data_IF_808120879789
#
_entry.id   IF_808120879789
#
_cell.length_a   1.000
_cell.length_b   1.000
_cell.length_c   1.000
_cell.angle_alpha   90.00
_cell.angle_beta   90.00
_cell.angle_gamma   90.00
#
_symmetry.space_group_name_H-M   'P 1'
#
loop_
_entity.id
_entity.type
_entity.pdbx_description
1 polymer ?
#
# COMPACT_ATOMS: atom_id res chain seq x y z
N UNK A 1 -2.30 -20.05 12.51
CA UNK A 1 -2.58 -18.50 12.88
C UNK A 1 -3.05 -17.80 11.72
N UNK A 2 -3.19 -16.63 11.43
CA UNK A 2 -3.74 -16.37 10.59
C UNK A 2 -2.39 -15.42 9.59
N UNK A 3 -2.37 -15.55 8.48
CA UNK A 3 -1.52 -15.05 7.67
C UNK A 3 -0.91 -13.77 7.35
N UNK A 4 -2.79 -13.05 7.58
CA UNK A 4 -1.85 -11.81 7.60
C UNK A 4 -2.88 -11.14 9.33
N UNK A 5 -2.60 -10.09 9.77
CA UNK A 5 -3.44 -9.02 11.57
C UNK A 5 -4.47 -8.52 10.78
N UNK A 6 -5.07 -8.02 11.57
CA UNK A 6 -6.26 -6.57 11.40
C UNK A 6 -6.32 -5.66 12.43
N UNK A 7 -5.49 -4.97 12.43
CA UNK A 7 -5.82 -4.01 14.09
C UNK A 7 -6.44 -2.56 13.76
N UNK A 8 -7.28 -1.88 14.64
CA UNK A 8 -7.58 -0.53 14.53
C UNK A 8 -6.60 0.57 15.91
N UNK A 9 -6.32 1.21 15.14
CA UNK A 9 -5.88 2.13 15.52
C UNK A 9 -6.08 3.86 14.97
N UNK A 10 -7.42 4.12 16.38
CA UNK A 10 -8.44 5.22 15.87
C UNK A 10 -8.76 5.28 14.43
N UNK A 11 -8.88 6.14 13.59
CA UNK A 11 -9.05 6.01 12.05
C UNK A 11 -8.40 5.19 10.99
N UNK A 12 -7.27 4.48 11.72
CA UNK A 12 -6.02 4.14 11.25
C UNK A 12 -6.80 2.17 11.11
N UNK A 13 -6.37 1.77 9.74
CA UNK A 13 -6.00 -0.08 10.00
C UNK A 13 -4.95 0.05 9.51
N UNK A 14 -4.67 -0.96 10.26
CA UNK A 14 -3.03 -1.37 9.94
C UNK A 14 -3.66 -3.22 9.63
N UNK A 15 -2.80 -3.69 8.75
CA UNK A 15 -2.56 -4.59 7.95
C UNK A 15 -1.29 -5.24 8.19
N UNK A 16 -1.13 -6.06 8.82
CA UNK A 16 0.50 -6.80 9.11
C UNK A 16 0.58 -8.31 8.37
N UNK A 17 1.71 -8.24 7.40
CA UNK A 17 1.52 -9.57 6.67
C UNK A 17 2.70 -10.54 7.82
N UNK A 18 2.00 -11.72 8.19
CA UNK A 18 2.36 -12.67 9.60
C UNK A 18 2.63 -14.00 9.14
N UNK A 19 3.86 -14.19 8.53
CA UNK A 19 4.66 -15.57 8.09
C UNK A 19 5.93 -14.90 8.81
N UNK A 20 6.47 -14.99 9.83
CA UNK A 20 8.21 -14.25 10.15
C UNK A 20 8.70 -14.90 9.96
N UNK A 21 8.58 -16.24 10.39
CA UNK A 21 9.67 -17.09 9.77
C UNK A 21 10.03 -17.72 8.66
N UNK A 22 9.22 -16.76 7.33
CA UNK A 22 9.07 -17.09 6.24
C UNK A 22 9.50 -15.71 5.80
N UNK A 23 9.76 -14.77 6.45
CA UNK A 23 9.76 -13.20 6.09
C UNK A 23 8.90 -12.91 5.26
N UNK A 24 8.00 -13.07 5.65
CA UNK A 24 6.43 -12.70 5.31
C UNK A 24 6.17 -13.19 3.93
N UNK A 25 6.74 -13.86 2.87
CA UNK A 25 6.47 -14.49 1.97
C UNK A 25 5.07 -14.78 1.81
N UNK A 26 4.46 -14.05 0.48
CA UNK A 26 2.98 -14.13 0.33
C UNK A 26 2.77 -15.57 0.70
N UNK A 27 1.13 -16.02 0.82
CA UNK A 27 0.46 -16.68 0.36
C UNK A 27 -0.79 -16.38 0.05
N UNK A 28 -1.61 -17.61 -0.71
CA UNK A 28 -2.85 -17.27 -1.54
C UNK A 28 -4.01 -16.51 -0.12
N UNK A 29 -3.87 -17.20 1.13
CA UNK A 29 -4.58 -16.76 1.91
C UNK A 29 -4.10 -15.63 2.51
N UNK A 30 -2.91 -15.50 2.73
CA UNK A 30 -2.55 -13.61 2.84
C UNK A 30 -3.06 -12.64 2.03
N UNK A 31 -3.17 -13.22 0.63
CA UNK A 31 -3.41 -12.20 -0.04
C UNK A 31 -4.80 -12.11 0.05
N UNK A 32 -6.08 -13.29 -0.29
CA UNK A 32 -6.93 -12.76 0.12
C UNK A 32 -7.58 -12.36 1.66
N UNK A 33 -6.84 -12.44 2.63
CA UNK A 33 -7.14 -11.52 3.80
C UNK A 33 -6.59 -9.96 3.52
N UNK A 34 -5.74 -9.44 3.09
CA UNK A 34 -4.92 -8.45 3.07
C UNK A 34 -6.37 -7.85 2.09
N UNK A 35 -6.60 -8.32 0.75
CA UNK A 35 -7.77 -8.06 -0.04
C UNK A 35 -8.97 -7.75 1.11
N UNK A 36 -9.38 -8.82 1.90
CA UNK A 36 -10.76 -8.91 1.95
C UNK A 36 -11.04 -7.43 3.55
N UNK A 37 -9.86 -7.31 4.06
CA UNK A 37 -9.37 -6.03 5.15
C UNK A 37 -9.03 -5.01 4.50
N UNK A 38 -9.00 -4.40 3.17
CA UNK A 38 -8.98 -3.23 1.96
C UNK A 38 -10.29 -3.01 1.77
N UNK A 39 -11.10 -4.10 1.39
CA UNK A 39 -12.53 -4.04 1.10
C UNK A 39 -13.11 -3.59 2.27
N UNK A 40 -12.70 -4.01 3.55
CA UNK A 40 -13.76 -3.50 5.05
C UNK A 40 -13.65 -2.26 5.22
N UNK A 41 -12.25 -1.69 5.20
CA UNK A 41 -11.35 -0.59 5.34
C UNK A 41 -12.14 0.30 4.40
N UNK A 42 -12.14 0.56 3.28
CA UNK A 42 -12.76 0.88 2.69
C UNK A 42 -14.45 0.94 2.42
N UNK A 43 -15.05 0.35 2.83
CA UNK A 43 -16.51 0.05 3.20
C UNK A 43 -16.77 0.66 4.93
N UNK A 44 -15.76 1.13 5.67
CA UNK A 44 -15.83 1.86 7.39
C UNK A 44 -15.65 3.08 7.12
N UNK A 45 -16.77 3.87 6.76
CA UNK A 45 -16.66 5.54 7.19
C UNK A 45 -15.59 6.04 8.29
N UNK A 46 -15.21 5.05 9.70
CA UNK A 46 -14.69 5.43 10.58
C UNK A 46 -13.00 5.70 10.13
N UNK A 47 -12.81 4.35 8.67
CA UNK A 47 -11.29 4.35 8.52
C UNK A 47 -11.10 5.63 7.85
N UNK A 48 -10.05 6.16 7.86
CA UNK A 48 -9.80 7.23 7.46
C UNK A 48 -8.76 6.93 6.39
N UNK A 49 -7.84 6.21 6.90
CA UNK A 49 -6.57 5.74 6.14
C UNK A 49 -5.69 3.90 6.98
N UNK A 50 -4.95 3.68 5.64
CA UNK A 50 -4.43 1.88 5.87
C UNK A 50 -2.92 2.09 5.97
N UNK A 51 -2.71 1.14 6.82
CA UNK A 51 -1.10 1.01 6.74
C UNK A 51 -0.83 -0.96 6.49
N UNK A 52 -0.19 -0.79 5.90
CA UNK A 52 0.11 -2.33 5.47
C UNK A 52 1.70 -2.26 5.74
N UNK A 53 1.78 -3.22 6.49
CA UNK A 53 3.17 -3.83 7.53
C UNK A 53 3.71 -5.07 7.68
N UNK A 54 4.86 -5.49 8.11
CA UNK A 54 4.98 -6.85 8.29
C UNK A 54 5.32 -7.12 9.51
N UNK A 55 5.41 -8.66 10.24
CA UNK A 55 5.65 -8.94 11.56
C UNK A 55 7.11 -9.18 11.63
N UNK A 56 7.25 -9.07 12.88
CA UNK A 56 8.87 -9.06 12.86
C UNK A 56 10.03 -8.53 13.00
N UNK A 57 9.98 -7.51 12.00
CA UNK A 57 10.85 -7.04 11.21
C UNK A 57 11.64 -7.09 10.07
N UNK A 58 10.53 -7.74 9.77
CA UNK A 58 10.60 -7.89 7.78
C UNK A 58 9.09 -7.08 7.25
N UNK A 59 9.26 -6.42 6.35
CA UNK A 59 7.85 -6.45 5.38
C UNK A 59 7.56 -7.19 4.90
N UNK A 60 8.03 -7.99 3.69
CA UNK A 60 7.54 -9.02 2.70
C UNK A 60 8.90 -9.20 1.71
N UNK A 61 9.33 -10.81 1.20
CA UNK A 61 9.93 -11.16 1.20
C UNK A 61 9.72 -11.63 -0.39
N UNK A 62 8.28 -11.61 -0.82
CA UNK A 62 7.85 -11.92 -2.32
C UNK A 62 6.99 -13.31 -2.02
N UNK A 63 6.84 -13.72 -3.08
CA UNK A 63 6.04 -14.95 -3.06
C UNK A 63 6.86 -16.26 -2.78
N UNK A 64 6.04 -17.33 -1.98
CA UNK A 64 6.71 -18.23 -1.12
C UNK A 64 7.24 -19.20 -2.16
N UNK A 65 8.86 -19.44 -2.89
CA UNK A 65 9.31 -20.04 -3.99
C UNK A 65 9.09 -21.48 -3.32
N UNK A 66 8.93 -21.66 -1.86
CA UNK A 66 9.15 -23.38 -1.76
C UNK A 66 8.00 -23.76 -1.82
N UNK A 67 6.85 -23.64 -1.79
CA UNK A 67 4.96 -23.30 -2.01
C UNK A 67 4.99 -23.79 -3.39
N UNK A 68 5.70 -22.99 -4.10
CA UNK A 68 5.67 -23.18 -5.62
C UNK A 68 6.46 -24.15 -6.21
N UNK A 69 7.76 -24.61 -5.53
CA UNK A 69 8.65 -25.79 -5.64
C UNK A 69 7.70 -26.94 -5.27
N UNK A 70 6.49 -26.95 -4.64
CA UNK A 70 5.63 -28.25 -4.18
C UNK A 70 5.90 -28.77 -2.43
N UNK A 71 7.01 -27.73 -2.06
CA UNK A 71 7.07 -27.63 -0.47
C UNK A 71 6.23 -26.86 0.40
N UNK A 72 4.75 -27.16 0.23
CA UNK A 72 3.80 -26.67 0.83
C UNK A 72 4.05 -26.60 2.68
N UNK A 73 4.30 -26.10 3.40
CA UNK A 73 4.17 -25.76 4.72
C UNK A 73 3.21 -24.96 4.95
N UNK A 74 2.84 -24.80 5.96
CA UNK A 74 1.82 -24.13 7.02
C UNK A 74 1.22 -22.97 6.48
N UNK A 75 -0.09 -22.76 5.94
CA UNK A 75 -0.97 -21.97 5.11
C UNK A 75 -1.81 -21.69 6.32
N UNK A 76 -2.65 -20.57 6.41
CA UNK A 76 -3.68 -20.07 7.02
C UNK A 76 -4.96 -21.16 6.20
N UNK A 77 -5.10 -21.97 7.50
CA UNK A 77 -6.27 -23.22 7.18
C UNK A 77 -7.72 -22.69 7.16
N UNK A 78 -7.86 -21.21 7.63
CA UNK A 78 -9.18 -20.75 7.85
C UNK A 78 -9.76 -20.16 6.26
N UNK A 79 -9.12 -20.10 5.48
CA UNK A 79 -9.11 -19.26 4.20
C UNK A 79 -9.13 -21.18 3.09
N UNK A 80 -10.40 -21.13 2.95
CA UNK A 80 -10.59 -22.02 1.72
C UNK A 80 -10.23 -21.31 0.26
N UNK A 81 -8.74 -21.19 -0.33
CA UNK A 81 -8.33 -20.23 -1.59
C UNK A 81 -8.26 -21.18 -2.85
N UNK A 82 -8.51 -21.90 -2.67
CA UNK A 82 -9.26 -22.75 -4.10
C UNK A 82 -10.52 -22.31 -4.49
N UNK A 83 -11.38 -22.69 -3.47
CA UNK A 83 -12.73 -22.32 -3.59
C UNK A 83 -12.46 -20.46 -3.89
N UNK A 84 -12.40 -19.64 -2.90
CA UNK A 84 -11.70 -18.46 -3.33
C UNK A 84 -11.34 -17.70 -4.98
N UNK A 85 -10.55 -18.32 -5.18
CA UNK A 85 -10.16 -18.36 -6.44
C UNK A 85 -11.07 -18.96 -7.27
N UNK A 86 -11.68 -19.98 -7.67
CA UNK A 86 -13.01 -20.90 -8.33
C UNK A 86 -13.78 -19.37 -8.56
N UNK A 87 -14.00 -18.70 -7.51
CA UNK A 87 -15.29 -17.54 -7.62
C UNK A 87 -14.79 -16.11 -8.05
N UNK A 88 -13.38 -16.08 -8.08
CA UNK A 88 -12.74 -15.24 -8.20
C UNK A 88 -11.36 -15.16 -8.60
N UNK A 89 -11.20 -15.42 -10.07
CA UNK A 89 -9.40 -15.96 -10.41
C UNK A 89 -8.61 -14.61 -10.12
N UNK A 90 -9.17 -13.11 -9.82
CA UNK A 90 -7.80 -12.19 -9.77
C UNK A 90 -7.61 -11.76 -8.89
N UNK A 91 -8.08 -12.69 -7.60
CA UNK A 91 -8.27 -12.36 -5.58
C UNK A 91 -6.61 -12.09 -5.37
N UNK A 92 -5.89 -12.95 -5.89
CA UNK A 92 -4.31 -12.62 -5.61
C UNK A 92 -3.57 -11.72 -6.30
N UNK A 93 -4.33 -10.93 -7.34
CA UNK A 93 -3.50 -9.98 -7.81
C UNK A 93 -4.19 -8.29 -7.49
N UNK A 94 -5.47 -8.54 -7.15
CA UNK A 94 -6.13 -7.86 -6.10
C UNK A 94 -5.44 -7.88 -4.78
N UNK A 95 -5.32 -8.74 -4.25
CA UNK A 95 -4.00 -8.33 -2.63
C UNK A 95 -2.90 -7.97 -3.09
N UNK A 96 -2.26 -8.26 -4.34
CA UNK A 96 -1.13 -7.63 -4.78
C UNK A 96 -1.34 -6.43 -5.17
N UNK A 97 -2.58 -5.45 -4.92
CA UNK A 97 -2.60 -4.00 -5.55
C UNK A 97 -2.77 -3.76 -6.83
N UNK A 98 -2.19 -4.49 -7.55
CA UNK A 98 -2.45 -4.75 -9.32
C UNK A 98 -4.02 -4.34 -9.86
N UNK A 99 -5.05 -5.01 -9.53
CA UNK A 99 -6.17 -5.03 -10.19
C UNK A 99 -7.55 -4.77 -8.62
N UNK A 100 -6.60 -4.29 -7.42
CA UNK A 100 -7.61 -3.59 -6.93
C UNK A 100 -6.69 -2.22 -6.58
N UNK A 101 -7.19 -1.05 -5.92
CA UNK A 101 -6.74 -0.10 -4.82
C UNK A 101 -7.85 0.43 -4.10
N UNK A 102 -7.22 0.51 -2.96
CA UNK A 102 -8.34 1.17 -1.86
C UNK A 102 -8.74 2.45 -1.58
N UNK A 103 -10.27 3.19 -2.00
CA UNK A 103 -10.52 4.40 -1.99
C UNK A 103 -9.75 5.05 -0.92
N UNK A 104 -9.16 5.14 0.14
CA UNK A 104 -8.50 5.66 1.30
C UNK A 104 -6.84 5.55 1.37
N UNK A 105 -6.52 6.14 1.63
CA UNK A 105 -4.66 6.65 1.74
C UNK A 105 -4.25 5.40 1.94
N UNK A 106 -3.09 4.38 1.59
CA UNK A 106 -2.31 3.50 1.68
C UNK A 106 -1.06 4.21 2.22
N UNK A 107 -0.15 3.51 3.15
CA UNK A 107 0.64 3.88 3.58
C UNK A 107 1.28 2.71 3.68
N UNK A 108 2.91 2.53 3.70
CA UNK A 108 3.55 1.04 3.80
C UNK A 108 4.36 1.50 4.87
N UNK A 109 4.81 0.84 5.67
CA UNK A 109 5.92 0.65 6.86
C UNK A 109 6.62 -0.21 6.76
N UNK A 110 7.96 -0.29 6.45
CA UNK A 110 8.72 -1.31 6.31
C UNK A 110 9.88 -1.29 6.85
N UNK A 111 10.23 -2.49 7.22
CA UNK A 111 11.18 -2.90 8.29
C UNK A 111 12.19 -4.60 7.28
N UNK A 112 13.56 -3.85 7.86
CA UNK A 112 14.39 -5.20 6.77
C UNK A 112 13.84 -5.25 5.41
N UNK A 113 13.34 -6.70 4.79
CA UNK A 113 13.31 -6.66 3.15
C UNK A 113 12.06 -6.31 2.99
N UNK A 114 12.12 -5.91 1.71
CA UNK A 114 10.76 -5.67 1.02
C UNK A 114 11.41 -5.99 -0.22
N UNK A 115 11.15 -7.45 -0.67
CA UNK A 115 11.62 -8.21 -2.20
C UNK A 115 10.99 -8.58 -2.86
N UNK A 116 10.95 -8.66 -4.29
CA UNK A 116 10.11 -8.83 -5.19
C UNK A 116 8.66 -8.54 -5.24
N UNK A 117 7.92 -9.55 -4.95
CA UNK A 117 6.36 -8.97 -4.65
C UNK A 117 6.29 -8.50 -3.72
N UNK A 118 7.01 -8.36 -2.87
CA UNK A 118 7.31 -7.31 -1.08
C UNK A 118 7.45 -5.88 -2.06
N UNK A 119 8.35 -5.68 -2.89
CA UNK A 119 8.22 -3.94 -3.23
C UNK A 119 7.16 -3.73 -4.73
N UNK A 120 6.55 -4.96 -5.28
CA UNK A 120 5.27 -4.89 -5.88
C UNK A 120 4.40 -4.41 -4.72
N UNK A 121 4.09 -4.78 -3.86
CA UNK A 121 3.36 -4.37 -3.08
C UNK A 121 3.14 -2.86 -2.17
N UNK A 122 4.75 -2.67 -2.20
CA UNK A 122 5.09 -1.34 -1.92
C UNK A 122 4.95 -0.17 -3.33
N UNK A 123 4.85 -1.03 -4.49
CA UNK A 123 4.57 0.20 -5.71
C UNK A 123 3.12 0.69 -5.42
N UNK A 124 2.34 0.15 -5.00
CA UNK A 124 0.82 0.32 -5.07
C UNK A 124 0.52 0.83 -3.98
N UNK A 125 1.58 1.06 -2.75
CA UNK A 125 1.12 1.91 -1.48
C UNK A 125 1.50 3.51 -2.48
N UNK A 126 0.92 5.07 -1.65
CA UNK A 126 0.88 5.98 -1.83
C UNK A 126 1.72 6.71 -0.93
N UNK A 127 2.03 6.23 0.46
CA UNK A 127 3.14 7.22 1.12
C UNK A 127 3.99 5.86 1.83
N UNK A 128 5.50 5.97 2.05
CA UNK A 128 6.40 4.88 2.07
C UNK A 128 7.27 5.51 3.16
N UNK A 129 7.49 4.76 4.40
CA UNK A 129 7.97 4.75 5.41
C UNK A 129 9.30 3.27 5.86
N UNK A 130 10.51 3.89 5.47
CA UNK A 130 11.18 2.93 6.25
C UNK A 130 12.30 2.93 6.92
N UNK A 131 12.35 1.75 7.88
CA UNK A 131 13.36 1.51 8.41
C UNK A 131 14.98 1.67 7.87
N UNK A 132 16.09 2.27 8.96
CA UNK A 132 17.44 2.76 7.64
C UNK A 132 17.96 1.34 7.19
N UNK A 133 17.69 0.23 8.03
CA UNK A 133 18.38 -1.43 7.11
C UNK A 133 17.46 -2.13 6.55
N UNK A 134 16.38 -1.20 5.60
CA UNK A 134 15.59 -1.98 4.80
C UNK A 134 16.30 -2.12 3.27
N UNK A 135 16.01 -3.06 3.05
CA UNK A 135 16.48 -3.70 1.74
C UNK A 135 14.98 -3.52 0.28
N UNK A 136 15.18 -2.73 -0.78
CA UNK A 136 14.30 -3.18 -2.19
C UNK A 136 14.66 -3.75 -2.68
N UNK A 137 14.13 -4.63 -3.54
CA UNK A 137 14.61 -5.21 -5.08
C UNK A 137 13.43 -6.11 -5.90
N UNK A 138 13.55 -5.88 -6.82
CA UNK A 138 12.99 -6.90 -7.88
C UNK A 138 13.55 -7.86 -8.57
N UNK A 139 13.73 -9.25 -7.40
CA UNK A 139 14.69 -9.92 -7.69
C UNK A 139 14.28 -11.19 -8.60
N UNK A 140 13.16 -11.29 -9.36
CA UNK A 140 12.48 -12.46 -10.30
C UNK A 140 12.96 -13.04 -11.76
N UNK A 141 13.45 -11.95 -11.69
CA UNK A 141 14.39 -12.27 -13.22
C UNK A 141 15.63 -13.25 -13.26
N UNK A 142 16.21 -13.12 -11.61
CA UNK A 142 17.37 -14.28 -11.10
C UNK A 142 16.86 -15.11 -11.37
N UNK A 143 15.33 -15.45 -10.95
CA UNK A 143 14.90 -16.64 -11.40
C UNK A 143 14.08 -17.67 -12.23
N UNK A 144 14.80 -16.81 -13.48
CA UNK A 144 13.77 -16.68 -14.57
C UNK A 144 12.50 -16.88 -14.68
N UNK A 145 11.69 -15.77 -13.53
CA UNK A 145 10.62 -15.62 -13.66
C UNK A 145 10.41 -13.89 -13.43
N UNK A 146 8.83 -13.33 -14.08
CA UNK A 146 8.48 -12.20 -14.45
C UNK A 146 7.76 -11.50 -13.17
N UNK A 147 8.13 -10.26 -12.58
CA UNK A 147 7.32 -9.76 -11.58
C UNK A 147 5.84 -9.36 -12.58
N UNK A 148 4.97 -9.86 -11.95
CA UNK A 148 3.49 -10.13 -12.34
C UNK A 148 2.54 -9.40 -11.36
N UNK A 149 3.12 -8.41 -10.35
CA UNK A 149 2.39 -7.62 -9.53
C UNK A 149 2.66 -6.28 -9.97
N UNK A 150 3.54 -6.14 -11.24
CA UNK A 150 3.43 -5.08 -11.56
C UNK A 150 4.36 -4.12 -11.81
N UNK A 151 5.40 -4.49 -11.19
CA UNK A 151 7.06 -3.95 -11.17
C UNK A 151 7.56 -3.11 -12.42
N UNK A 152 7.42 -4.19 -13.67
CA UNK A 152 7.85 -3.23 -14.95
C UNK A 152 7.45 -2.29 -15.73
N UNK A 153 5.73 -2.06 -15.18
CA UNK A 153 5.20 -0.79 -15.31
C UNK A 153 5.29 0.10 -14.62
N UNK A 154 5.26 0.19 -13.10
CA UNK A 154 4.55 1.08 -12.09
C UNK A 154 6.43 1.62 -12.04
N UNK A 155 7.96 0.59 -11.52
CA UNK A 155 8.88 1.16 -11.25
C UNK A 155 9.04 2.29 -12.05
N UNK A 156 9.26 2.28 -13.10
CA UNK A 156 9.88 3.28 -13.91
C UNK A 156 8.94 4.59 -14.71
N UNK A 157 7.73 4.58 -13.84
CA UNK A 157 6.73 5.91 -13.80
C UNK A 157 7.06 6.37 -12.35
N UNK A 158 7.87 5.65 -11.39
CA UNK A 158 7.83 6.49 -9.72
C UNK A 158 9.53 6.79 -9.92
N UNK A 159 10.34 6.03 -10.31
CA UNK A 159 11.49 6.63 -10.45
C UNK A 159 12.65 6.59 -11.84
N UNK A 160 13.45 7.16 -11.74
CA UNK A 160 14.12 6.95 -13.11
C UNK A 160 14.21 6.38 -13.94
N UNK A 161 13.98 6.35 -15.52
CA UNK A 161 14.29 5.10 -15.67
C UNK A 161 15.10 4.19 -15.80
N UNK A 162 16.58 4.79 -15.81
CA UNK A 162 17.84 3.92 -15.85
C UNK A 162 18.09 3.24 -14.27
N UNK A 163 17.92 4.11 -13.01
CA UNK A 163 17.59 3.38 -11.88
C UNK A 163 16.23 2.31 -11.73
N UNK A 164 15.11 2.14 -12.82
CA UNK A 164 14.15 1.22 -12.49
C UNK A 164 14.96 -0.36 -13.16
N UNK A 165 15.43 0.02 -14.76
CA UNK A 165 16.17 -0.53 -15.34
C UNK A 165 17.34 -1.78 -14.93
N UNK A 166 17.83 -1.07 -14.34
CA UNK A 166 18.90 -1.70 -13.25
C UNK A 166 18.59 -2.29 -12.56
N UNK A 167 17.70 -1.98 -11.23
CA UNK A 167 17.00 -3.17 -10.57
C UNK A 167 16.23 -4.10 -10.75
N UNK A 168 15.35 -3.49 -12.42
CA UNK A 168 14.47 -4.84 -12.96
C UNK A 168 15.54 -5.89 -13.49
N UNK A 169 16.67 -5.39 -14.39
CA UNK A 169 17.46 -6.27 -15.31
C UNK A 169 18.24 -7.08 -14.85
N UNK A 170 19.24 -6.44 -13.15
CA UNK A 170 20.12 -7.29 -12.56
C UNK A 170 19.76 -8.01 -11.56
N UNK A 171 18.57 -8.10 -11.03
CA UNK A 171 17.85 -7.84 -9.80
C UNK A 171 18.31 -7.62 -8.56
N UNK A 172 19.18 -6.35 -8.40
CA UNK A 172 19.65 -6.01 -7.87
C UNK A 172 19.00 -6.06 -6.20
N UNK A 173 19.63 -5.65 -5.14
CA UNK A 173 19.06 -4.97 -3.73
C UNK A 173 19.80 -3.94 -3.71
N UNK A 174 18.52 -2.96 -3.61
CA UNK A 174 19.32 -1.32 -2.78
C UNK A 174 18.70 -0.89 -1.31
N UNK A 175 19.48 -0.22 -1.41
CA UNK A 175 19.39 0.57 0.59
C UNK A 175 18.21 0.97 0.69
N UNK A 176 17.78 1.67 1.89
CA UNK A 176 17.32 2.69 1.84
C UNK A 176 17.44 3.50 1.92
N UNK A 177 18.69 4.39 1.93
CA UNK A 177 18.96 6.02 1.58
C UNK A 177 19.16 5.39 0.28
N UNK A 178 19.74 4.52 -0.85
CA UNK A 178 19.09 4.87 -2.10
C UNK A 178 17.72 4.86 -2.78
N UNK A 179 16.60 3.95 -2.09
CA UNK A 179 15.40 4.13 -2.11
C UNK A 179 15.20 5.24 -2.09
N UNK A 180 15.28 6.26 -0.58
CA UNK A 180 14.74 7.27 -0.75
C UNK A 180 15.64 8.71 -1.84
N UNK A 181 16.93 8.01 -2.03
CA UNK A 181 17.08 9.10 -2.83
C UNK A 181 16.92 9.40 -4.47
N UNK A 182 16.61 8.06 -4.77
CA UNK A 182 16.03 8.10 -6.68
C UNK A 182 14.70 8.25 -5.92
N UNK A 183 13.22 8.23 -5.10
CA UNK A 183 12.29 8.65 -4.67
C UNK A 183 11.33 7.57 -4.83
N UNK A 184 11.93 6.15 -4.46
CA UNK A 184 11.13 5.14 -3.95
C UNK A 184 10.50 5.16 -2.61
N UNK A 185 10.96 5.18 -1.98
CA UNK A 185 10.36 5.79 -0.62
C UNK A 185 10.53 7.36 -0.13
N UNK A 186 9.57 7.89 0.89
CA UNK A 186 9.80 9.43 1.33
C UNK A 186 9.90 9.15 2.46
N UNK A 187 10.31 8.33 3.52
CA UNK A 187 10.95 8.50 4.87
C UNK A 187 11.75 7.39 5.10
N UNK A 188 13.10 7.77 5.65
CA UNK A 188 13.39 6.94 6.46
C UNK A 188 13.91 6.88 7.73
N UNK A 189 13.85 6.36 8.80
CA UNK A 189 13.74 6.28 9.81
C UNK A 189 14.53 5.39 10.77
N UNK A 190 15.00 4.99 11.71
CA UNK A 190 15.61 3.85 13.16
C UNK A 190 15.08 2.96 12.92
N UNK A 191 15.67 1.73 12.48
CA UNK A 191 14.92 0.35 12.54
C UNK A 191 13.58 0.32 13.79
N UNK A 192 12.68 -0.36 13.65
CA UNK A 192 11.80 -0.16 14.24
C UNK A 192 11.05 0.89 14.62
N UNK A 193 11.23 1.98 13.56
CA UNK A 193 10.45 3.12 14.03
C UNK A 193 9.14 3.45 12.92
N UNK A 194 9.78 2.22 12.04
CA UNK A 194 8.62 2.66 10.13
C UNK A 194 7.30 2.80 10.74
N UNK A 195 6.52 1.27 11.37
CA UNK A 195 5.23 1.35 12.38
C UNK A 195 4.56 3.38 12.77
N UNK A 196 5.32 3.31 14.16
CA UNK A 196 5.19 4.31 14.29
C UNK A 196 5.38 5.68 13.71
N UNK A 197 6.10 5.85 12.56
CA UNK A 197 6.08 7.13 11.84
C UNK A 197 5.09 6.83 11.02
N UNK A 198 4.65 5.98 10.36
CA UNK A 198 3.06 5.91 9.15
C UNK A 198 2.28 6.31 9.73
N UNK A 199 2.15 5.55 11.45
CA UNK A 199 0.86 6.41 12.20
C UNK A 199 0.94 7.83 12.28
N UNK A 200 2.19 8.69 12.56
CA UNK A 200 2.36 10.05 12.85
C UNK A 200 1.36 10.39 11.46
N UNK A 201 2.10 10.31 10.55
CA UNK A 201 1.45 10.49 9.34
C UNK A 201 -0.04 9.91 8.88
N UNK A 202 -0.42 8.88 9.51
CA UNK A 202 -2.11 8.42 8.96
C UNK A 202 -2.48 9.36 9.84
N UNK A 203 -2.24 9.98 11.14
CA UNK A 203 -3.17 11.05 11.98
C UNK A 203 -2.72 12.13 11.42
N UNK A 204 -2.08 12.60 10.88
CA UNK A 204 -1.77 14.00 9.78
C UNK A 204 -3.22 13.75 8.68
N UNK A 205 -3.36 12.40 7.99
CA UNK A 205 -4.31 12.36 6.63
C UNK A 205 -5.48 12.29 7.78
N UNK A 206 -5.59 11.47 8.91
CA UNK A 206 -7.38 11.49 9.53
C UNK A 206 -7.53 12.54 10.12
N UNK A 207 -7.02 13.92 10.39
CA UNK A 207 -7.70 14.82 10.73
C UNK A 207 -7.67 15.74 9.68
N UNK A 208 -7.48 15.75 8.41
CA UNK A 208 -7.97 16.26 7.28
C UNK A 208 -9.75 15.93 6.70
N UNK A 209 -10.47 16.58 5.91
CA UNK A 209 -11.76 16.43 5.58
C UNK A 209 -11.86 15.16 4.61
N UNK A 210 -11.94 13.91 4.98
CA UNK A 210 -12.12 12.34 4.47
C UNK A 210 -12.48 12.67 2.97
N UNK A 211 -13.55 13.22 2.61
CA UNK A 211 -14.10 13.54 1.06
C UNK A 211 -13.12 14.49 0.48
N UNK A 212 -12.18 15.15 0.95
CA UNK A 212 -11.25 15.79 0.12
C UNK A 212 -10.24 15.22 0.15
N UNK A 213 -9.81 14.30 1.13
CA UNK A 213 -8.64 13.13 0.93
C UNK A 213 -8.67 12.36 0.08
N UNK A 214 -10.32 11.66 -0.07
CA UNK A 214 -10.65 10.58 -0.91
C UNK A 214 -10.04 10.98 -2.86
N UNK A 215 -10.82 12.49 -2.73
CA UNK A 215 -10.68 13.28 -4.36
C UNK A 215 -9.69 13.06 -4.73
N UNK A 216 -9.36 13.84 -3.98
CA UNK A 216 -7.33 14.12 -4.32
C UNK A 216 -6.36 12.92 -4.53
N UNK A 217 -6.72 11.81 -3.74
CA UNK A 217 -6.10 10.69 -4.20
C UNK A 217 -6.65 10.24 -5.26
N UNK A 218 -8.04 10.28 -5.50
CA UNK A 218 -8.84 9.80 -6.34
C UNK A 218 -7.90 10.51 -8.11
N UNK A 219 -7.58 11.83 -7.72
CA UNK A 219 -7.51 12.93 -8.91
C UNK A 219 -5.96 12.18 -9.14
N UNK A 220 -5.14 11.98 -8.29
CA UNK A 220 -3.66 11.51 -8.45
C UNK A 220 -3.33 10.10 -8.88
N UNK A 221 -4.33 9.34 -9.20
CA UNK A 221 -4.33 7.87 -9.38
C UNK A 221 -4.79 7.83 -10.81
N UNK A 222 -6.30 8.46 -10.94
CA UNK A 222 -6.79 8.21 -12.56
C UNK A 222 -6.36 8.81 -13.45
N UNK A 223 -6.05 9.82 -13.16
CA UNK A 223 -5.37 11.31 -14.09
C UNK A 223 -3.74 10.60 -14.33
N UNK A 224 -3.25 9.67 -14.13
CA UNK A 224 -1.85 9.24 -14.17
C UNK A 224 -2.14 8.79 -16.47
N UNK A 225 -1.03 9.67 -17.20
CA UNK A 225 -0.96 8.93 -18.50
C UNK A 225 -1.94 10.04 -19.14
N UNK A 226 -2.80 11.09 -18.45
CA UNK A 226 -3.73 11.85 -18.96
C UNK A 226 -2.73 12.92 -19.52
N UNK A 227 -3.32 14.19 -20.10
CA UNK A 227 -2.70 15.27 -20.44
C UNK A 227 -3.67 16.28 -19.35
N UNK A 228 -2.23 17.40 -19.25
CA UNK A 228 -2.95 18.36 -17.91
C UNK A 228 -4.32 18.64 -18.40
N UNK A 229 -4.50 18.91 -19.62
CA UNK A 229 -6.42 19.64 -19.83
C UNK A 229 -6.69 18.89 -19.49
N UNK A 230 -7.28 17.16 -19.80
CA UNK A 230 -7.67 16.19 -19.57
C UNK A 230 -7.98 16.27 -18.01
N UNK A 231 -6.56 15.90 -17.68
CA UNK A 231 -6.38 15.87 -15.77
C UNK A 231 -7.77 17.33 -15.05
N UNK A 232 -7.12 18.21 -15.36
CA UNK A 232 -7.56 19.08 -14.89
C UNK A 232 -9.45 19.12 -15.00
N UNK A 233 -10.08 18.63 -16.32
CA UNK A 233 -11.51 18.33 -16.51
C UNK A 233 -11.94 17.38 -15.48
N UNK A 234 -11.09 16.75 -15.14
CA UNK A 234 -11.37 15.15 -14.25
C UNK A 234 -11.41 16.07 -12.84
N UNK A 235 -10.24 16.12 -12.55
CA UNK A 235 -10.58 16.88 -11.06
C UNK A 235 -11.58 17.92 -10.90
N UNK A 236 -11.94 18.84 -11.74
CA UNK A 236 -12.87 19.55 -11.40
C UNK A 236 -14.11 18.98 -11.08
N UNK A 237 -14.63 17.89 -11.55
CA UNK A 237 -15.49 17.37 -11.36
C UNK A 237 -15.99 16.67 -9.93
N UNK A 238 -15.02 16.33 -9.33
CA UNK A 238 -14.24 15.88 -7.87
C UNK A 238 -14.36 16.84 -7.34
N UNK A 239 -13.43 17.73 -7.55
CA UNK A 239 -13.72 19.10 -6.77
C UNK A 239 -15.06 19.88 -6.39
N UNK A 240 -16.24 20.05 -7.30
CA UNK A 240 -17.24 20.05 -6.96
C UNK A 240 -18.10 19.12 -6.36
N UNK A 241 -18.12 18.25 -6.53
CA UNK A 241 -18.47 17.04 -5.06
C UNK A 241 -18.34 17.37 -3.69
N UNK A 242 -17.12 17.81 -3.33
CA UNK A 242 -16.33 17.95 -2.28
C UNK A 242 -16.84 19.46 -1.92
N UNK A 243 -17.06 20.33 -2.58
CA UNK A 243 -17.49 21.70 -2.45
C UNK A 243 -18.76 21.34 -1.91
N UNK A 244 -19.84 21.01 -2.53
CA UNK A 244 -21.03 20.69 -2.10
C UNK A 244 -21.39 19.52 -0.82
N UNK A 245 -20.85 19.47 0.22
CA UNK A 245 -20.17 18.50 0.85
C UNK A 245 -20.63 19.39 2.25
N UNK A 246 -21.55 19.06 3.45
CA UNK A 246 -21.33 19.61 4.77
C UNK A 246 -20.01 19.68 5.11
N UNK A 247 -18.99 19.03 5.09
CA UNK A 247 -17.21 19.26 5.38
C UNK A 247 -16.60 20.38 5.09
N UNK A 248 -17.05 20.62 3.74
CA UNK A 248 -16.54 21.90 3.19
C UNK A 248 -16.96 23.08 3.81
N UNK A 249 -18.15 22.65 4.28
CA UNK A 249 -18.74 24.25 5.36
C UNK A 249 -18.22 24.57 6.76
N UNK A 250 -18.04 23.21 7.38
CA UNK A 250 -17.42 22.90 8.76
C UNK A 250 -15.58 23.25 8.78
N UNK A 251 -15.33 22.63 7.72
CA UNK A 251 -13.82 23.75 7.57
C UNK A 251 -14.10 25.28 7.93
N UNK A 252 -14.19 25.90 7.04
CA UNK A 252 -14.09 27.54 6.48
C UNK A 252 -14.64 27.96 8.28
N UNK A 253 -15.68 27.26 8.75
CA UNK A 253 -16.38 27.43 10.06
C UNK A 253 -15.47 27.24 11.36
N UNK A 254 -15.21 26.03 11.32
CA UNK A 254 -13.90 25.84 12.58
C UNK A 254 -12.92 26.79 12.31
N UNK A 255 -12.33 27.01 11.15
CA UNK A 255 -10.79 27.74 11.34
C UNK A 255 -11.52 29.04 11.43
N UNK A 256 -12.59 29.75 11.32
CA UNK A 256 -12.92 31.26 11.69
C UNK A 256 -13.40 31.05 13.53
N UNK A 257 -13.74 30.10 13.56
CA UNK A 257 -13.71 30.03 14.85
C UNK A 257 -12.81 29.34 16.16
N UNK A 258 -11.66 29.36 15.66
CA UNK A 258 -9.94 28.83 15.92
C UNK A 258 -10.50 26.90 16.72
N UNK A 259 -11.44 26.36 16.32
CA UNK A 259 -11.04 25.28 16.68
C UNK A 259 -11.24 23.76 16.06
N UNK A 260 -10.82 22.81 16.30
CA UNK A 260 -10.53 21.37 15.75
C UNK A 260 -11.66 21.60 14.91
N UNK A 261 -11.82 21.15 13.14
CA UNK A 261 -12.78 20.94 12.64
C UNK A 261 -13.96 19.45 13.05
N UNK A 262 -15.00 18.77 12.49
CA UNK A 262 -15.34 17.92 13.48
C UNK A 262 -16.21 17.35 12.12
N UNK A 263 -15.04 16.77 10.65
CA UNK A 263 -15.96 16.56 9.78
C UNK A 263 -16.31 14.64 10.25
N UNK A 264 -17.89 14.70 9.11
CA UNK A 264 -18.54 13.63 9.42
C UNK A 264 -18.93 12.78 7.83
N UNK A 265 -18.11 12.89 6.87
CA UNK A 265 -17.98 12.39 5.70
C UNK A 265 -19.22 12.69 4.88
N UNK A 266 -19.69 13.97 5.09
CA UNK A 266 -21.46 14.29 4.41
C UNK A 266 -21.37 15.50 3.86
#
# INVERSE_FOLDING_TARGET
MPDALVERHGHTMVITMNRPKRYNALTGAMLARMYDAMVEACADDDVRSIILTGAEGNFCSGADLRAMAGDAEDTDSEIDVAARMAGDPDLPYKGLLRHYQPSKPLLAAVEGVAIAGGTELLQGTDIRVAGESARFGVSEARWSLYPMAGSAVRLRRQIPYTHAAEILLTAKHITADEAARIGLIGHVVPDGQALTKALEIAEQINNNGPLAVEAILRTLRETDGMTEQEALAHEFEYGQAVFASDDAKEGPKAFAEKRTPNFQRR
#
